data_IF_712575013283
#
_entry.id   IF_712575013283
#
_cell.length_a   1.000
_cell.length_b   1.000
_cell.length_c   1.000
_cell.angle_alpha   90.00
_cell.angle_beta   90.00
_cell.angle_gamma   90.00
#
_symmetry.space_group_name_H-M   'P 1'
#
loop_
_entity.id
_entity.type
_entity.pdbx_description
1 polymer ?
#
# COMPACT_ATOMS: atom_id res chain seq x y z
N UNK A 1 2.87 -22.67 -38.70
CA UNK A 1 3.32 -21.07 -38.22
C UNK A 1 3.96 -21.05 -36.42
N UNK A 2 5.42 -21.06 -36.34
CA UNK A 2 5.99 -21.24 -34.76
C UNK A 2 5.28 -19.69 -34.02
N UNK A 3 4.59 -19.72 -32.91
CA UNK A 3 3.90 -18.59 -32.18
C UNK A 3 4.47 -17.87 -32.04
N UNK A 4 4.63 -16.22 -32.34
CA UNK A 4 5.27 -15.14 -31.90
C UNK A 4 5.44 -15.29 -30.11
N UNK A 5 6.66 -15.24 -30.19
CA UNK A 5 6.82 -15.19 -28.51
C UNK A 5 6.90 -13.37 -28.86
N UNK A 6 6.00 -12.93 -27.84
CA UNK A 6 5.80 -11.53 -27.77
C UNK A 6 6.97 -10.65 -27.31
N UNK A 7 7.39 -9.85 -27.76
CA UNK A 7 8.49 -9.04 -26.86
C UNK A 7 8.44 -8.68 -25.60
N UNK A 8 9.56 -8.91 -24.88
CA UNK A 8 10.00 -8.77 -23.27
C UNK A 8 9.47 -7.27 -23.04
N UNK A 9 8.78 -7.22 -21.84
CA UNK A 9 8.26 -5.98 -21.26
C UNK A 9 9.76 -5.03 -21.06
N UNK A 10 9.00 -3.40 -21.74
CA UNK A 10 10.20 -2.95 -21.77
C UNK A 10 10.89 -2.48 -20.31
N UNK A 11 9.88 -2.43 -19.20
CA UNK A 11 10.21 -2.37 -18.05
C UNK A 11 9.59 -2.83 -17.16
N UNK A 12 10.61 -3.87 -16.21
CA UNK A 12 9.73 -4.88 -15.16
C UNK A 12 10.49 -4.28 -13.57
N UNK A 13 9.73 -3.57 -12.98
CA UNK A 13 9.47 -3.43 -11.74
C UNK A 13 9.96 -4.41 -10.82
N UNK A 14 9.77 -5.70 -10.75
CA UNK A 14 10.22 -6.34 -10.26
C UNK A 14 11.00 -7.51 -10.92
N UNK A 15 10.35 -8.73 -11.31
CA UNK A 15 11.07 -9.71 -11.51
C UNK A 15 10.83 -10.62 -12.62
N UNK A 16 11.56 -10.69 -13.78
CA UNK A 16 10.91 -11.75 -14.84
C UNK A 16 11.09 -13.41 -14.63
N UNK A 17 9.75 -13.45 -14.68
CA UNK A 17 9.67 -14.98 -14.81
C UNK A 17 9.28 -15.90 -16.56
N UNK A 18 10.31 -16.55 -17.06
CA UNK A 18 10.07 -17.66 -18.13
C UNK A 18 9.05 -18.78 -17.65
N UNK A 19 7.79 -18.25 -18.77
CA UNK A 19 6.66 -19.35 -18.37
C UNK A 19 7.71 -20.40 -18.89
N UNK A 20 6.83 -21.76 -17.81
CA UNK A 20 6.93 -22.81 -18.08
C UNK A 20 6.00 -23.79 -18.72
N UNK A 21 6.18 -25.21 -19.11
CA UNK A 21 5.11 -26.13 -19.53
C UNK A 21 3.95 -26.07 -18.90
N UNK A 22 2.75 -25.65 -18.85
CA UNK A 22 1.70 -26.06 -18.29
C UNK A 22 1.33 -25.01 -16.98
N UNK A 23 2.46 -24.25 -17.47
CA UNK A 23 1.77 -22.36 -16.15
C UNK A 23 0.55 -21.60 -16.88
N UNK A 24 -0.04 -21.54 -16.60
CA UNK A 24 -1.05 -19.96 -16.47
C UNK A 24 -0.60 -18.97 -15.40
N UNK A 25 -0.94 -18.02 -16.34
CA UNK A 25 -1.24 -16.50 -15.38
C UNK A 25 -1.71 -16.89 -13.79
N UNK A 26 -2.85 -17.90 -13.42
CA UNK A 26 -3.26 -18.09 -12.39
C UNK A 26 -2.21 -18.63 -11.56
N UNK A 27 -1.51 -19.86 -12.14
CA UNK A 27 -0.57 -20.71 -11.08
C UNK A 27 0.89 -20.03 -11.10
N UNK A 28 0.75 -19.00 -11.41
CA UNK A 28 2.19 -18.24 -11.87
C UNK A 28 2.08 -17.00 -10.63
N UNK A 29 0.72 -16.05 -10.58
CA UNK A 29 0.38 -15.21 -9.62
C UNK A 29 0.59 -15.96 -8.20
N UNK A 30 -0.18 -17.21 -8.00
CA UNK A 30 -0.45 -18.15 -6.56
C UNK A 30 1.25 -18.56 -6.36
N UNK A 31 2.31 -18.76 -7.17
CA UNK A 31 3.73 -19.10 -7.01
C UNK A 31 4.24 -18.12 -6.32
N UNK A 32 4.05 -16.78 -6.82
CA UNK A 32 4.92 -15.74 -6.33
C UNK A 32 3.96 -14.60 -5.33
N UNK A 33 2.69 -15.23 -4.83
CA UNK A 33 2.06 -14.26 -3.88
C UNK A 33 1.77 -12.98 -3.81
N UNK A 34 1.30 -13.23 -5.24
CA UNK A 34 0.91 -11.54 -6.11
C UNK A 34 -0.72 -12.16 -6.55
N UNK A 35 -1.16 -11.47 -6.78
CA UNK A 35 -2.68 -11.12 -7.43
C UNK A 35 -2.79 -11.52 -9.25
N UNK A 36 -3.98 -12.26 -9.54
CA UNK A 36 -4.12 -12.23 -10.67
C UNK A 36 -4.22 -10.72 -11.64
N UNK A 37 -5.07 -10.30 -10.70
CA UNK A 37 -5.46 -8.64 -11.33
C UNK A 37 -3.75 -7.76 -11.55
N UNK A 38 -2.85 -7.55 -10.24
CA UNK A 38 -1.87 -7.36 -10.17
C UNK A 38 -0.92 -7.34 -11.43
N UNK A 39 -0.85 -9.23 -11.65
CA UNK A 39 0.04 -9.37 -12.22
C UNK A 39 -0.50 -9.27 -13.87
N UNK A 40 -1.62 -9.09 -14.36
CA UNK A 40 -2.80 -8.70 -15.68
C UNK A 40 -2.16 -7.31 -15.50
N UNK A 41 -1.91 -6.37 -14.72
CA UNK A 41 -1.69 -5.13 -14.72
C UNK A 41 -0.33 -4.84 -15.28
N UNK A 42 0.77 -5.42 -14.61
CA UNK A 42 2.29 -5.76 -14.96
C UNK A 42 2.53 -6.32 -16.46
N UNK A 43 1.42 -6.97 -17.16
CA UNK A 43 1.67 -7.34 -18.21
C UNK A 43 0.33 -7.19 -19.25
N UNK A 44 0.53 -5.33 -19.30
CA UNK A 44 -1.11 -5.27 -20.33
C UNK A 44 -0.44 -5.79 -22.05
N UNK A 45 0.43 -5.89 -22.04
CA UNK A 45 0.73 -6.95 -23.28
C UNK A 45 0.10 -8.47 -23.90
N UNK A 46 0.05 -8.82 -22.15
CA UNK A 46 -0.63 -10.46 -22.62
C UNK A 46 -2.38 -9.75 -22.32
N UNK A 47 -3.35 -9.90 -22.83
CA UNK A 47 -4.49 -10.24 -22.79
C UNK A 47 -4.90 -10.96 -22.10
N UNK A 48 -5.49 -10.33 -20.71
CA UNK A 48 -6.36 -11.87 -19.92
C UNK A 48 -7.13 -13.22 -20.42
N UNK A 49 -7.59 -13.15 -22.13
CA UNK A 49 -8.05 -13.78 -22.16
C UNK A 49 -7.13 -14.83 -23.20
N UNK A 50 -5.65 -14.70 -23.15
CA UNK A 50 -4.32 -15.04 -24.49
C UNK A 50 -4.10 -16.13 -22.83
N UNK A 51 -3.65 -17.51 -23.85
CA UNK A 51 -3.04 -18.59 -23.01
C UNK A 51 -1.40 -17.80 -23.58
N UNK A 52 -0.66 -17.92 -22.38
CA UNK A 52 0.59 -17.54 -22.30
C UNK A 52 1.65 -19.15 -22.74
N UNK A 53 2.35 -18.84 -23.08
CA UNK A 53 3.49 -19.92 -23.73
C UNK A 53 4.84 -20.17 -22.64
N UNK A 54 5.32 -21.41 -23.17
CA UNK A 54 6.87 -21.85 -22.70
C UNK A 54 7.45 -20.64 -23.56
N UNK A 55 8.39 -20.31 -22.41
CA UNK A 55 9.89 -19.06 -23.02
C UNK A 55 8.99 -18.10 -23.26
N UNK A 56 8.07 -17.51 -22.88
CA UNK A 56 7.09 -16.22 -22.85
C UNK A 56 7.97 -15.38 -21.63
N UNK A 57 7.89 -14.45 -21.72
CA UNK A 57 8.35 -13.59 -20.30
C UNK A 57 7.42 -12.89 -19.60
N UNK A 58 7.04 -12.83 -18.47
CA UNK A 58 5.97 -12.53 -17.64
C UNK A 58 6.84 -11.62 -16.38
N UNK A 59 6.26 -10.00 -16.25
CA UNK A 59 7.13 -9.62 -15.31
C UNK A 59 6.08 -9.77 -14.03
N UNK A 60 6.67 -9.90 -13.00
CA UNK A 60 6.28 -10.42 -12.02
C UNK A 60 6.17 -8.82 -11.02
N UNK A 61 5.66 -8.75 -10.70
CA UNK A 61 5.47 -7.26 -9.78
C UNK A 61 5.77 -7.51 -8.76
N UNK A 62 7.13 -6.73 -7.85
CA UNK A 62 7.41 -7.19 -6.55
C UNK A 62 6.31 -7.06 -5.83
N UNK A 63 5.89 -8.27 -4.71
CA UNK A 63 4.88 -8.51 -3.71
C UNK A 63 5.00 -7.70 -2.84
N UNK A 64 4.00 -6.71 -2.86
CA UNK A 64 3.20 -5.99 -1.98
C UNK A 64 1.73 -7.22 -2.38
N UNK A 65 2.06 -8.10 -1.10
CA UNK A 65 0.26 -8.92 -1.42
C UNK A 65 -0.75 -7.88 -1.21
N UNK A 66 -1.72 -8.87 -2.71
CA UNK A 66 -2.63 -7.72 -2.67
C UNK A 66 -3.45 -7.18 -1.59
N UNK A 67 -4.13 -5.64 -1.28
CA UNK A 67 -4.16 -5.49 0.04
C UNK A 67 -3.25 -4.71 0.93
N UNK A 68 -2.17 -5.45 1.30
CA UNK A 68 -0.73 -4.96 2.15
C UNK A 68 -0.35 -3.54 1.44
N UNK A 69 -0.11 -3.00 2.29
CA UNK A 69 0.14 -1.20 1.60
C UNK A 69 1.21 -0.64 2.58
N UNK A 70 2.21 -0.12 2.61
CA UNK A 70 3.23 0.32 3.38
C UNK A 70 3.18 2.03 2.99
N UNK A 71 2.98 3.24 3.31
CA UNK A 71 2.68 4.26 2.87
C UNK A 71 3.75 4.93 3.72
N UNK A 72 4.66 5.82 3.25
CA UNK A 72 5.54 6.80 4.32
C UNK A 72 4.70 8.13 4.31
N UNK A 73 4.33 8.05 5.78
CA UNK A 73 3.89 9.33 6.04
C UNK A 73 4.82 10.38 5.78
N UNK A 74 4.70 11.71 5.46
CA UNK A 74 5.74 12.75 4.99
C UNK A 74 5.53 14.31 5.50
N UNK A 75 6.37 15.10 6.13
CA UNK A 75 6.25 16.19 7.04
C UNK A 75 5.29 16.76 6.26
N UNK A 76 4.13 17.61 6.77
CA UNK A 76 3.46 18.70 6.29
C UNK A 76 3.98 19.83 6.32
N UNK A 77 4.18 20.76 5.49
CA UNK A 77 4.23 22.01 5.65
C UNK A 77 4.44 23.04 6.98
N UNK A 78 5.98 23.30 7.17
CA UNK A 78 6.34 23.71 8.34
C UNK A 78 6.82 22.74 9.32
N UNK A 79 7.08 21.48 8.89
CA UNK A 79 8.13 20.43 9.30
C UNK A 79 9.39 19.96 8.42
N UNK A 80 10.15 19.61 9.17
CA UNK A 80 11.34 18.75 8.90
C UNK A 80 11.58 17.51 9.36
N UNK A 81 11.90 17.53 10.60
CA UNK A 81 12.15 15.87 10.88
C UNK A 81 11.37 14.94 11.45
N UNK A 82 9.76 15.29 11.85
CA UNK A 82 9.17 14.26 11.87
C UNK A 82 8.93 13.18 10.89
N UNK A 83 8.71 11.90 11.12
CA UNK A 83 8.54 10.81 10.38
C UNK A 83 7.80 9.59 10.24
N UNK A 84 6.84 9.03 9.74
CA UNK A 84 6.09 7.81 10.07
C UNK A 84 5.74 7.11 9.03
N UNK A 85 5.13 5.73 9.17
CA UNK A 85 4.58 4.59 8.65
C UNK A 85 2.71 4.25 8.75
N UNK A 86 2.24 4.61 7.45
CA UNK A 86 1.25 3.75 7.79
C UNK A 86 1.53 2.14 7.43
N UNK A 87 1.31 1.15 7.67
CA UNK A 87 0.85 0.11 7.09
C UNK A 87 -0.33 0.22 7.31
N UNK A 88 -1.13 -0.93 5.44
CA UNK A 88 -2.29 -1.37 6.23
C UNK A 88 -2.39 -2.95 5.31
N UNK A 89 -2.74 -3.50 5.89
CA UNK A 89 -3.44 -4.97 5.45
C UNK A 89 -5.03 -4.97 5.38
N UNK A 90 -5.28 -5.74 4.23
CA UNK A 90 -6.50 -5.55 3.85
C UNK A 90 -7.04 -6.78 3.10
N UNK A 91 -8.17 -7.48 3.84
CA UNK A 91 -9.01 -9.01 3.08
C UNK A 91 -10.28 -8.24 2.95
N UNK A 92 -10.92 -8.27 2.02
CA UNK A 92 -12.18 -7.91 1.38
C UNK A 92 -12.33 -6.35 2.01
N UNK A 93 -13.34 -6.38 2.67
CA UNK A 93 -13.78 -4.91 3.16
C UNK A 93 -13.14 -4.78 4.89
N UNK A 94 -12.40 -5.92 5.26
CA UNK A 94 -11.77 -5.60 6.82
C UNK A 94 -10.44 -5.32 6.04
N UNK A 95 -10.05 -4.79 6.95
CA UNK A 95 -8.19 -3.90 7.20
C UNK A 95 -7.72 -3.39 8.71
N UNK A 96 -7.03 -4.06 8.69
CA UNK A 96 -5.92 -3.87 9.91
C UNK A 96 -4.66 -2.58 9.19
N UNK A 97 -4.42 -1.85 10.15
CA UNK A 97 -3.78 -0.38 9.72
C UNK A 97 -2.93 -0.36 11.31
N UNK A 98 -2.09 -0.39 11.59
CA UNK A 98 -0.86 0.37 12.32
C UNK A 98 -0.06 0.93 11.38
N UNK A 99 -0.10 2.13 12.36
CA UNK A 99 0.84 3.58 12.19
C UNK A 99 1.99 3.57 13.31
N UNK A 100 3.20 3.76 12.87
CA UNK A 100 4.07 4.51 13.55
C UNK A 100 4.65 5.94 13.21
N UNK A 101 4.41 6.51 14.37
CA UNK A 101 5.15 8.09 13.75
C UNK A 101 6.24 8.03 14.48
N UNK A 102 7.41 9.17 14.59
CA UNK A 102 8.82 9.06 15.07
C UNK A 102 8.83 10.88 15.29
N UNK A 103 9.65 11.34 16.12
CA UNK A 103 9.86 12.84 15.72
C UNK A 103 8.79 13.81 16.13
N UNK A 104 8.02 13.20 16.36
CA UNK A 104 6.71 14.54 16.97
C UNK A 104 7.16 15.51 17.78
N UNK A 105 6.59 16.32 17.66
CA UNK A 105 6.73 17.57 18.60
C UNK A 105 5.18 16.83 20.23
N UNK A 106 5.38 17.46 21.02
CA UNK A 106 4.90 17.33 22.33
C UNK A 106 3.45 18.02 21.35
N UNK A 107 2.41 17.41 21.61
CA UNK A 107 0.82 17.59 21.14
C UNK A 107 0.30 18.92 21.98
N UNK A 108 0.89 19.25 23.28
CA UNK A 108 0.97 20.51 24.06
C UNK A 108 0.86 21.62 23.02
N UNK A 109 2.07 22.00 22.23
CA UNK A 109 2.40 22.94 21.35
C UNK A 109 1.28 22.82 20.26
N UNK A 110 0.24 22.18 20.14
CA UNK A 110 -0.79 22.57 19.33
C UNK A 110 -2.34 22.61 20.18
N UNK A 111 -2.16 22.75 21.65
CA UNK A 111 -3.09 22.79 22.39
C UNK A 111 -3.94 21.27 22.38
N UNK A 112 -3.23 20.55 21.78
CA UNK A 112 -3.86 18.70 21.83
C UNK A 112 -3.27 18.18 23.15
N UNK A 113 -4.13 16.88 23.74
CA UNK A 113 -4.02 16.22 24.58
C UNK A 113 -3.11 14.82 24.20
N UNK A 114 -2.88 14.71 22.39
CA UNK A 114 -2.46 13.80 22.22
C UNK A 114 -2.66 13.68 20.65
N UNK A 115 -2.29 12.78 19.72
CA UNK A 115 -2.08 12.96 18.40
C UNK A 115 -3.24 11.83 18.12
N UNK A 116 -3.81 11.92 16.93
CA UNK A 116 -4.88 10.74 15.89
C UNK A 116 -3.81 11.09 14.68
N UNK A 117 -3.91 9.76 14.19
CA UNK A 117 -3.94 9.66 12.90
C UNK A 117 -5.91 9.58 12.15
N UNK A 118 -6.16 10.86 11.33
CA UNK A 118 -7.24 11.13 11.11
C UNK A 118 -6.90 10.86 9.47
N UNK A 119 -8.16 9.79 9.18
CA UNK A 119 -8.64 9.18 7.90
C UNK A 119 -9.84 10.07 7.29
N UNK A 120 -9.70 10.37 5.72
CA UNK A 120 -10.82 10.68 5.10
C UNK A 120 -10.76 10.24 3.74
N UNK A 121 -12.11 10.46 2.93
CA UNK A 121 -12.54 10.04 2.02
C UNK A 121 -13.28 10.35 1.53
N UNK A 122 -13.68 11.28 0.60
CA UNK A 122 -15.16 11.84 0.36
C UNK A 122 -15.61 12.72 1.42
N UNK A 123 -16.73 12.46 1.79
CA UNK A 123 -17.15 13.19 3.46
C UNK A 123 -17.19 12.66 4.44
N UNK A 124 -16.56 11.64 4.28
CA UNK A 124 -16.27 10.14 5.63
C UNK A 124 -15.05 10.93 6.49
N UNK A 125 -14.36 10.61 7.84
CA UNK A 125 -13.28 10.62 8.58
C UNK A 125 -13.75 9.23 9.61
N UNK A 126 -13.01 8.86 9.55
CA UNK A 126 -12.60 8.05 11.16
C UNK A 126 -11.30 8.79 12.01
N UNK A 127 -10.89 8.36 13.02
CA UNK A 127 -9.84 8.87 13.86
C UNK A 127 -9.33 7.88 14.64
N UNK A 128 -8.20 7.25 14.52
CA UNK A 128 -7.26 6.74 15.06
C UNK A 128 -6.11 7.05 16.28
N UNK A 129 -6.70 6.86 17.37
CA UNK A 129 -6.08 7.55 18.40
C UNK A 129 -4.80 6.55 18.56
N UNK A 130 -3.86 7.66 18.42
CA UNK A 130 -1.77 7.46 18.61
C UNK A 130 -1.77 7.87 19.94
N UNK A 131 -0.94 6.29 20.83
CA UNK A 131 -0.23 6.20 22.28
C UNK A 131 1.15 6.53 22.19
N UNK A 132 1.48 7.37 22.85
CA UNK A 132 2.81 7.58 23.16
C UNK A 132 3.75 5.98 23.85
N UNK A 133 4.52 6.29 22.77
CA UNK A 133 5.67 5.06 23.31
C UNK A 133 6.42 5.23 24.60
N UNK A 134 6.05 4.43 25.53
CA UNK A 134 7.20 4.30 26.72
C UNK A 134 8.56 4.39 26.45
N UNK A 135 9.70 5.26 27.24
CA UNK A 135 10.96 5.53 27.05
C UNK A 135 11.15 6.17 25.92
N UNK A 136 10.03 6.33 24.90
CA UNK A 136 10.75 6.93 23.62
C UNK A 136 9.71 8.41 23.19
N UNK A 137 10.48 9.46 23.58
CA UNK A 137 9.99 10.48 23.31
C UNK A 137 9.66 11.13 21.78
N UNK A 138 8.88 11.37 21.61
CA UNK A 138 8.22 11.86 20.24
C UNK A 138 8.12 10.09 19.04
N UNK A 139 7.88 8.96 19.61
CA UNK A 139 7.46 8.30 18.89
C UNK A 139 5.98 7.90 19.41
N UNK A 140 5.24 7.70 18.90
CA UNK A 140 3.20 7.44 18.56
C UNK A 140 3.06 6.55 17.61
N UNK A 141 2.43 5.42 18.53
CA UNK A 141 1.77 4.08 17.63
C UNK A 141 0.48 4.28 17.52
N UNK A 142 -0.54 3.70 16.80
CA UNK A 142 -1.62 3.52 16.91
C UNK A 142 -2.23 2.23 15.89
N UNK A 143 -3.00 1.54 16.47
CA UNK A 143 -3.32 0.35 15.48
C UNK A 143 -5.15 0.16 15.47
N UNK A 144 -5.76 -0.46 14.42
CA UNK A 144 -7.35 -0.68 14.23
C UNK A 144 -7.31 -1.55 13.17
N UNK A 145 -8.44 -2.74 13.95
CA UNK A 145 -8.78 -3.50 12.68
C UNK A 145 -10.39 -3.26 12.55
N UNK A 146 -10.34 -2.95 11.32
CA UNK A 146 -12.00 -2.52 11.66
C UNK A 146 -12.33 -3.08 9.53
N UNK A 147 -13.93 -2.49 9.55
CA UNK A 147 -14.70 -2.91 8.01
C UNK A 147 -14.69 -1.73 7.36
N UNK A 148 -13.96 -1.19 6.20
CA UNK A 148 -14.07 0.16 5.67
C UNK A 148 -14.31 0.34 4.28
N UNK A 149 -15.15 1.03 3.67
CA UNK A 149 -16.09 0.94 2.57
C UNK A 149 -14.60 0.72 1.33
N UNK A 150 -15.41 0.38 -0.18
CA UNK A 150 -14.43 -0.02 -1.14
C UNK A 150 -13.56 1.41 -1.43
N UNK A 151 -14.35 2.53 -1.48
CA UNK A 151 -13.81 3.56 -1.70
C UNK A 151 -12.73 4.45 -0.57
N UNK A 152 -12.57 3.60 0.36
CA UNK A 152 -11.58 4.16 1.35
C UNK A 152 -10.21 3.84 0.97
N UNK A 153 -10.02 2.84 -0.27
CA UNK A 153 -9.26 2.41 -0.41
C UNK A 153 -8.42 2.98 -1.89
N UNK A 154 -9.31 3.69 -2.67
CA UNK A 154 -9.18 4.13 -3.93
C UNK A 154 -8.48 5.69 -4.31
N UNK A 155 -9.26 6.39 -2.64
CA UNK A 155 -8.78 7.88 -3.08
C UNK A 155 -8.59 8.66 -1.81
N UNK A 156 -8.42 7.87 -0.81
CA UNK A 156 -8.31 8.40 0.57
C UNK A 156 -6.96 8.56 0.92
N UNK A 157 -7.09 9.53 2.39
CA UNK A 157 -5.98 10.00 2.97
C UNK A 157 -6.10 9.87 4.64
N UNK A 158 -4.83 10.14 5.11
CA UNK A 158 -4.33 10.18 6.45
C UNK A 158 -3.46 11.17 6.41
N UNK A 159 -3.87 11.95 8.05
CA UNK A 159 -2.63 13.04 8.33
C UNK A 159 -3.38 12.78 10.14
N UNK A 160 -1.95 13.40 10.29
CA UNK A 160 -1.33 12.97 12.01
C UNK A 160 -2.08 14.87 12.98
N UNK A 161 -2.98 14.67 13.25
CA UNK A 161 -3.69 15.74 14.02
C UNK A 161 -2.99 15.73 15.58
N UNK A 162 -3.01 16.86 16.21
CA UNK A 162 -3.36 18.16 15.90
C UNK A 162 -1.91 18.68 14.91
N UNK A 163 -2.42 19.97 14.10
CA UNK A 163 -1.95 20.82 13.61
C UNK A 163 -0.57 20.20 12.29
N UNK A 164 -1.94 19.78 11.15
CA UNK A 164 -1.38 17.93 10.36
C UNK A 164 -0.25 18.12 10.64
N UNK A 165 0.88 17.33 11.08
CA UNK A 165 2.20 17.06 11.03
C UNK A 165 3.22 16.26 10.22
N UNK A 166 2.18 15.45 9.58
CA UNK A 166 2.57 14.52 8.80
C UNK A 166 1.38 14.25 7.76
N UNK A 167 1.31 13.66 7.14
CA UNK A 167 0.61 12.63 5.97
C UNK A 167 0.69 12.32 5.05
N UNK A 168 -0.07 11.31 4.08
CA UNK A 168 -0.09 10.92 3.14
C UNK A 168 -1.24 10.59 2.52
N UNK A 169 -1.28 10.20 0.94
CA UNK A 169 -2.32 9.62 0.05
C UNK A 169 -2.64 8.21 0.13
N UNK A 170 -3.86 7.57 0.18
CA UNK A 170 -3.94 6.04 0.39
C UNK A 170 -4.14 5.53 -1.04
N UNK A 171 -4.01 6.34 -2.26
CA UNK A 171 -4.73 5.82 -3.05
C UNK A 171 -3.31 5.35 -3.49
N UNK A 172 -1.96 5.36 -3.24
CA UNK A 172 -0.80 4.53 -3.51
C UNK A 172 -0.74 3.22 -2.90
N UNK A 173 -2.18 2.48 -2.39
CA UNK A 173 -2.32 1.37 -1.93
C UNK A 173 -2.84 0.19 -2.95
N UNK A 174 -2.70 0.40 -4.33
CA UNK A 174 -3.22 -0.10 -5.66
C UNK A 174 -2.43 -1.17 -5.79
#
# INVERSE_FOLDING_TARGET
MSPRVPPPPPECPGRIHPVRSGESLFTIARRYGVSLRALQNANPQVPASQIILPGQKICIPEAIPEGDCCLVLRPQRGFTEPGGVLWLRRNGDRAEILISATNLPDPAVFNGPTYFAVFAWGQISFDLPLIPVPDLPGVWTGSTVDTFPPEFFAIGAVDIYPGPVLGALIEECR
#
